data_IF_300558230220
#
_entry.id   IF_300558230220
#
_cell.length_a   1.000
_cell.length_b   1.000
_cell.length_c   1.000
_cell.angle_alpha   90.00
_cell.angle_beta   90.00
_cell.angle_gamma   90.00
#
_symmetry.space_group_name_H-M   'P 1'
#
loop_
_entity.id
_entity.type
_entity.pdbx_description
1 polymer ?
#
# COMPACT_ATOMS: atom_id res chain seq x y z
N UNK A 1 -41.24 -17.58 -37.92
CA UNK A 1 -42.18 -17.60 -36.70
C UNK A 1 -41.38 -17.83 -35.63
N UNK A 2 -40.67 -16.69 -35.14
CA UNK A 2 -41.41 -15.53 -34.29
C UNK A 2 -41.07 -16.59 -32.93
N UNK A 3 -40.46 -15.90 -32.08
CA UNK A 3 -40.13 -14.76 -31.50
C UNK A 3 -38.41 -14.46 -30.70
N UNK A 4 -37.20 -14.13 -30.13
CA UNK A 4 -37.57 -12.71 -29.78
C UNK A 4 -37.16 -12.61 -28.22
N UNK A 5 -35.96 -12.62 -28.51
CA UNK A 5 -35.59 -12.47 -26.92
C UNK A 5 -34.61 -11.35 -26.80
N UNK A 6 -35.33 -10.36 -26.48
CA UNK A 6 -35.19 -9.25 -26.11
C UNK A 6 -33.90 -9.28 -24.66
N UNK A 7 -32.70 -8.98 -24.66
CA UNK A 7 -31.84 -8.73 -23.58
C UNK A 7 -32.07 -7.42 -23.25
N UNK A 8 -32.74 -7.10 -22.17
CA UNK A 8 -32.91 -5.86 -21.75
C UNK A 8 -31.83 -5.97 -20.55
N UNK A 9 -30.45 -5.24 -20.86
CA UNK A 9 -29.61 -4.99 -20.43
C UNK A 9 -29.87 -4.41 -18.66
N UNK A 10 -30.02 -5.25 -17.34
CA UNK A 10 -30.19 -4.42 -16.26
C UNK A 10 -29.03 -3.73 -15.62
N UNK A 11 -28.77 -2.71 -15.50
CA UNK A 11 -27.78 -2.15 -15.03
C UNK A 11 -27.40 -2.83 -13.70
N UNK A 12 -26.33 -3.27 -13.04
CA UNK A 12 -25.85 -3.60 -11.92
C UNK A 12 -26.73 -2.39 -10.78
N UNK A 13 -27.71 -2.83 -10.28
CA UNK A 13 -28.66 -2.48 -8.82
C UNK A 13 -27.43 -2.57 -8.01
N UNK A 14 -26.55 -1.40 -7.66
CA UNK A 14 -25.92 -1.73 -6.33
C UNK A 14 -27.72 -1.69 -5.37
N UNK A 15 -27.75 -3.11 -4.80
CA UNK A 15 -28.58 -3.77 -4.41
C UNK A 15 -28.62 -2.88 -2.68
N UNK A 16 -29.41 -1.99 -3.10
CA UNK A 16 -30.42 -1.68 -1.27
C UNK A 16 -30.66 -3.31 -1.06
N UNK A 17 -30.01 -3.89 -0.12
CA UNK A 17 -29.77 -4.79 0.72
C UNK A 17 -30.98 -4.54 1.90
N UNK A 18 -32.58 -4.91 1.51
CA UNK A 18 -33.19 -4.50 2.75
C UNK A 18 -32.85 -5.67 3.83
N UNK A 19 -31.79 -5.40 4.84
CA UNK A 19 -32.05 -6.46 5.82
C UNK A 19 -30.99 -5.26 6.79
N UNK A 20 -31.15 -4.74 7.78
CA UNK A 20 -30.39 -3.82 8.56
C UNK A 20 -28.96 -3.89 8.91
N UNK A 21 -28.24 -3.50 8.00
CA UNK A 21 -27.09 -3.19 7.75
C UNK A 21 -27.11 -2.05 8.54
N UNK A 22 -27.14 -1.85 9.71
CA UNK A 22 -26.23 -0.64 10.17
C UNK A 22 -26.19 0.47 9.45
N UNK A 23 -26.26 1.08 8.69
CA UNK A 23 -25.92 2.27 7.24
C UNK A 23 -23.91 2.92 8.18
N UNK A 24 -23.27 2.14 7.65
CA UNK A 24 -22.16 2.55 7.29
C UNK A 24 -21.67 3.18 6.09
N UNK A 25 -21.64 4.71 6.61
CA UNK A 25 -21.15 5.64 6.04
C UNK A 25 -20.68 5.29 4.78
N UNK A 26 -21.29 4.79 3.48
CA UNK A 26 -19.99 4.61 2.57
C UNK A 26 -19.03 5.89 1.90
N UNK A 27 -17.84 5.97 2.84
CA UNK A 27 -17.31 7.20 1.96
C UNK A 27 -16.47 6.97 0.64
N UNK A 28 -16.74 8.28 0.02
CA UNK A 28 -16.14 7.86 -1.25
C UNK A 28 -15.49 8.93 -2.05
N UNK A 29 -14.13 8.61 -2.65
CA UNK A 29 -13.44 9.39 -3.56
C UNK A 29 -13.93 9.87 -4.93
N UNK A 30 -14.06 10.62 -5.74
CA UNK A 30 -14.30 11.46 -6.74
C UNK A 30 -13.01 11.56 -7.26
N UNK A 31 -12.77 10.82 -8.55
CA UNK A 31 -11.53 10.68 -9.49
C UNK A 31 -11.77 11.22 -10.57
N UNK A 32 -11.39 12.42 -10.92
CA UNK A 32 -11.56 13.13 -12.49
C UNK A 32 -10.82 11.85 -13.17
N UNK A 33 -11.46 11.48 -14.39
CA UNK A 33 -10.96 10.40 -15.34
C UNK A 33 -9.99 11.06 -16.00
N UNK A 34 -9.88 11.94 -16.66
CA UNK A 34 -9.19 12.61 -17.15
C UNK A 34 -7.55 12.80 -16.74
N UNK A 35 -7.60 13.56 -15.62
CA UNK A 35 -6.36 13.79 -14.52
C UNK A 35 -5.85 12.34 -13.61
N UNK A 36 -6.83 11.84 -12.74
CA UNK A 36 -6.34 10.91 -12.00
C UNK A 36 -6.74 11.87 -10.39
N UNK A 37 -6.96 13.67 -10.30
CA UNK A 37 -6.87 14.23 -8.97
C UNK A 37 -8.24 14.31 -8.72
N UNK A 38 -8.44 14.54 -7.62
CA UNK A 38 -9.90 14.34 -6.25
C UNK A 38 -10.57 15.72 -6.14
N UNK A 39 -11.78 15.31 -6.28
CA UNK A 39 -12.66 16.56 -6.18
C UNK A 39 -12.74 16.73 -4.58
N UNK A 40 -12.38 17.98 -4.17
CA UNK A 40 -12.17 18.58 -3.09
C UNK A 40 -13.16 19.91 -2.90
N UNK A 41 -13.35 19.75 -1.54
CA UNK A 41 -14.31 21.15 -1.01
C UNK A 41 -13.45 22.16 -0.49
N UNK A 42 -12.71 23.12 -0.48
CA UNK A 42 -11.29 23.52 0.28
C UNK A 42 -12.29 24.53 1.41
N UNK A 43 -13.50 24.54 1.77
CA UNK A 43 -14.15 25.51 1.86
C UNK A 43 -14.10 26.55 1.62
N UNK A 44 -14.03 27.09 0.52
CA UNK A 44 -13.97 28.29 -0.42
C UNK A 44 -14.92 28.35 -1.25
N UNK A 45 -15.14 29.33 -2.27
CA UNK A 45 -16.23 29.64 -2.98
C UNK A 45 -16.12 28.62 -4.04
N UNK A 46 -15.28 28.08 -4.12
CA UNK A 46 -15.25 27.07 -5.04
C UNK A 46 -14.33 25.51 -4.88
N UNK A 47 -15.32 24.20 -5.96
CA UNK A 47 -14.55 23.31 -5.40
C UNK A 47 -13.17 23.31 -6.40
N UNK A 48 -12.27 22.55 -5.81
CA UNK A 48 -10.85 21.82 -6.83
C UNK A 48 -10.40 20.74 -6.88
N UNK A 49 -9.80 20.68 -7.88
CA UNK A 49 -8.91 19.02 -7.78
C UNK A 49 -7.90 19.22 -6.99
N UNK A 50 -7.46 18.10 -6.50
CA UNK A 50 -5.83 17.76 -5.69
C UNK A 50 -5.46 16.52 -5.38
N UNK A 51 -4.34 16.16 -5.73
CA UNK A 51 -3.52 15.09 -5.85
C UNK A 51 -3.62 14.28 -4.89
N UNK A 52 -3.73 15.04 -3.25
CA UNK A 52 -3.78 13.95 -2.03
C UNK A 52 -5.48 14.35 -1.68
N UNK A 53 -5.67 13.45 -0.50
CA UNK A 53 -7.20 13.40 -0.43
C UNK A 53 -6.73 13.73 1.68
N UNK A 54 -7.03 14.97 1.88
CA UNK A 54 -7.37 15.39 3.49
C UNK A 54 -9.07 14.87 3.51
N UNK A 55 -9.42 15.57 4.82
CA UNK A 55 -10.90 15.41 5.14
C UNK A 55 -11.99 16.55 4.05
N UNK A 56 -11.28 17.05 2.98
CA UNK A 56 -12.14 17.97 2.07
C UNK A 56 -12.09 17.02 0.62
N UNK A 57 -11.67 15.60 0.28
CA UNK A 57 -11.33 15.06 -0.43
C UNK A 57 -12.55 14.01 -0.56
N UNK A 58 -13.42 13.98 1.12
CA UNK A 58 -14.00 12.67 1.52
C UNK A 58 -15.94 13.09 1.23
N UNK A 59 -16.27 12.84 0.73
CA UNK A 59 -17.56 12.77 -0.05
C UNK A 59 -18.54 11.34 -0.02
N UNK A 60 -20.01 11.24 0.77
CA UNK A 60 -20.79 10.47 1.11
C UNK A 60 -21.99 10.61 0.10
N UNK A 61 -22.87 9.56 0.01
CA UNK A 61 -24.22 9.41 -0.94
C UNK A 61 -25.22 10.23 0.03
N UNK A 62 -25.89 10.98 -0.31
CA UNK A 62 -26.97 11.65 0.07
C UNK A 62 -28.67 10.86 -0.28
N UNK A 63 -28.43 11.22 -1.51
CA UNK A 63 -29.28 9.96 -2.37
C UNK A 63 -28.72 9.78 -3.67
N UNK A 64 -29.73 9.01 -4.49
CA UNK A 64 -28.67 8.52 -5.79
C UNK A 64 -28.38 9.23 -6.79
N UNK A 65 -28.42 10.93 -6.50
CA UNK A 65 -28.58 11.89 -7.48
C UNK A 65 -27.00 13.31 -6.74
N UNK A 66 -27.27 12.94 -5.40
CA UNK A 66 -26.38 14.02 -4.61
C UNK A 66 -25.70 13.59 -3.71
N UNK A 67 -24.20 13.98 -3.34
CA UNK A 67 -23.34 13.91 -2.84
C UNK A 67 -22.81 14.58 -2.02
N UNK A 68 -22.66 14.31 -0.29
CA UNK A 68 -22.15 15.62 0.67
C UNK A 68 -20.86 15.51 0.97
N UNK A 69 -20.28 16.51 0.68
CA UNK A 69 -18.41 16.32 1.37
C UNK A 69 -18.94 15.96 3.29
N UNK A 70 -18.31 15.24 3.54
CA UNK A 70 -18.47 14.28 4.66
C UNK A 70 -17.75 15.52 5.83
N UNK A 71 -16.53 16.89 5.25
CA UNK A 71 -16.01 17.56 6.22
C UNK A 71 -16.99 19.07 5.90
N UNK A 72 -17.69 19.36 4.90
CA UNK A 72 -17.70 20.47 5.41
C UNK A 72 -19.17 20.54 4.87
N UNK A 73 -20.01 19.28 4.81
CA UNK A 73 -21.48 18.86 4.10
C UNK A 73 -21.71 19.85 2.77
N UNK A 74 -20.68 20.50 2.07
CA UNK A 74 -21.29 20.73 0.90
C UNK A 74 -21.94 19.94 -0.28
N UNK A 75 -23.01 20.23 -0.95
CA UNK A 75 -23.75 18.98 -1.79
C UNK A 75 -23.61 20.19 -3.11
N UNK A 76 -22.91 18.42 -3.94
CA UNK A 76 -22.86 18.21 -5.38
C UNK A 76 -23.92 17.23 -6.15
N UNK A 77 -24.69 17.64 -7.26
CA UNK A 77 -25.53 17.28 -7.79
C UNK A 77 -24.75 16.29 -8.74
N UNK A 78 -24.91 14.61 -9.22
CA UNK A 78 -24.04 14.00 -10.30
C UNK A 78 -25.20 12.82 -11.36
N UNK A 79 -24.81 12.87 -12.29
CA UNK A 79 -25.78 11.96 -12.78
C UNK A 79 -24.70 11.04 -13.40
N UNK A 80 -24.45 9.60 -13.61
CA UNK A 80 -24.29 8.69 -14.12
C UNK A 80 -23.67 9.51 -15.69
N UNK A 81 -21.87 9.30 -15.92
CA UNK A 81 -21.53 9.51 -17.47
C UNK A 81 -21.41 8.67 -18.00
N UNK A 82 -21.61 8.48 -19.13
CA UNK A 82 -21.80 7.19 -20.37
C UNK A 82 -22.29 5.82 -20.28
N UNK A 83 -22.86 5.24 -21.32
CA UNK A 83 -22.90 3.74 -21.01
C UNK A 83 -21.83 3.24 -21.16
N UNK A 84 -21.99 2.17 -20.05
CA UNK A 84 -20.83 0.81 -19.59
C UNK A 84 -20.41 0.28 -21.06
N UNK A 85 -18.86 0.79 -21.63
CA UNK A 85 -18.53 -0.19 -22.51
C UNK A 85 -18.83 -1.39 -22.76
N UNK A 86 -18.54 -1.93 -24.20
CA UNK A 86 -19.48 -3.22 -23.88
C UNK A 86 -18.19 -4.14 -23.72
N UNK A 87 -18.84 -5.62 -22.98
CA UNK A 87 -18.23 -6.73 -22.88
C UNK A 87 -16.96 -7.32 -23.46
N UNK A 88 -17.25 -7.10 -25.04
CA UNK A 88 -15.45 -7.06 -25.55
C UNK A 88 -14.45 -6.43 -25.34
N UNK A 89 -14.42 -5.37 -24.40
CA UNK A 89 -13.57 -4.41 -24.00
C UNK A 89 -12.76 -5.39 -22.12
N UNK A 90 -13.78 -5.97 -21.70
CA UNK A 90 -13.04 -6.72 -20.38
C UNK A 90 -12.48 -7.91 -20.72
N UNK A 91 -12.76 -8.84 -21.28
CA UNK A 91 -11.85 -9.87 -21.98
C UNK A 91 -10.58 -9.37 -22.30
N UNK A 92 -10.26 -8.11 -23.46
CA UNK A 92 -9.10 -8.11 -23.80
C UNK A 92 -8.74 -7.27 -22.58
N UNK A 93 -8.90 -6.68 -21.37
CA UNK A 93 -8.26 -6.39 -20.43
C UNK A 93 -7.69 -7.16 -19.64
N UNK A 94 -8.74 -8.13 -19.35
CA UNK A 94 -8.53 -9.24 -18.13
C UNK A 94 -7.17 -10.53 -18.81
N UNK A 95 -7.57 -10.59 -20.13
CA UNK A 95 -5.91 -11.14 -20.82
C UNK A 95 -4.80 -10.38 -20.58
N UNK A 96 -4.91 -8.94 -20.67
CA UNK A 96 -3.39 -8.59 -20.62
C UNK A 96 -3.02 -8.15 -19.27
N UNK A 97 -4.00 -8.32 -18.43
CA UNK A 97 -3.41 -7.89 -16.83
C UNK A 97 -3.61 -8.63 -16.09
N UNK A 98 -4.50 -9.55 -16.17
CA UNK A 98 -4.95 -10.95 -15.68
C UNK A 98 -6.55 -10.87 -15.19
N UNK A 99 -7.55 -11.71 -14.45
CA UNK A 99 -8.60 -11.66 -14.18
C UNK A 99 -8.77 -10.55 -13.21
N UNK A 100 -10.30 -10.18 -13.72
CA UNK A 100 -10.61 -9.11 -12.74
C UNK A 100 -10.01 -7.55 -13.20
N UNK A 101 -9.04 -7.55 -13.89
CA UNK A 101 -8.58 -6.32 -14.09
C UNK A 101 -10.04 -5.44 -14.89
N UNK A 102 -10.51 -5.60 -15.80
CA UNK A 102 -11.95 -5.39 -16.36
C UNK A 102 -12.79 -4.73 -15.18
N UNK A 103 -12.57 -5.35 -13.59
CA UNK A 103 -13.45 -5.37 -12.45
C UNK A 103 -12.60 -3.91 -11.96
N UNK A 104 -11.48 -3.38 -12.44
CA UNK A 104 -11.03 -1.94 -12.14
C UNK A 104 -11.25 -1.13 -12.00
N UNK A 105 -12.23 -0.74 -13.14
CA UNK A 105 -12.92 0.27 -14.14
C UNK A 105 -14.06 0.81 -12.70
N UNK A 106 -13.95 1.89 -11.94
CA UNK A 106 -15.14 2.58 -11.71
C UNK A 106 -15.63 3.15 -12.24
N UNK A 107 -17.57 3.43 -11.62
CA UNK A 107 -18.29 3.70 -12.34
C UNK A 107 -18.55 5.32 -12.31
N UNK A 108 -18.50 6.20 -13.47
CA UNK A 108 -18.28 7.47 -13.52
C UNK A 108 -19.46 8.12 -13.66
N UNK A 109 -19.12 9.61 -13.19
CA UNK A 109 -20.59 10.34 -12.95
C UNK A 109 -19.90 11.84 -13.42
N UNK A 110 -20.68 12.77 -14.21
CA UNK A 110 -20.72 13.68 -14.04
C UNK A 110 -21.49 14.69 -13.25
N UNK A 111 -20.53 15.83 -12.74
CA UNK A 111 -21.20 16.78 -11.38
C UNK A 111 -21.63 17.60 -12.67
N UNK A 112 -23.15 17.92 -11.80
CA UNK A 112 -24.06 18.91 -13.14
C UNK A 112 -24.28 20.20 -12.05
N UNK A 113 -24.58 21.10 -12.65
CA UNK A 113 -24.84 22.98 -12.39
C UNK A 113 -23.90 23.38 -13.03
N UNK A 114 -24.25 24.75 -12.71
CA UNK A 114 -23.60 26.01 -13.68
C UNK A 114 -23.47 26.98 -12.51
N UNK A 115 -23.35 26.68 -11.15
CA UNK A 115 -23.40 27.70 -10.45
C UNK A 115 -21.61 27.27 -10.56
N UNK A 116 -20.90 29.17 -10.13
CA UNK A 116 -19.72 30.20 -9.49
C UNK A 116 -18.89 28.76 -9.22
N UNK A 117 -19.85 27.85 -7.76
CA UNK A 117 -18.99 26.82 -7.21
C UNK A 117 -17.74 25.63 -7.84
N UNK A 118 -18.57 25.75 -9.38
CA UNK A 118 -17.93 24.68 -10.21
C UNK A 118 -16.89 25.04 -10.60
N UNK A 119 -16.35 26.07 -11.14
CA UNK A 119 -15.65 27.59 -11.78
C UNK A 119 -13.96 26.85 -11.87
N UNK A 120 -14.00 26.10 -10.28
CA UNK A 120 -12.49 25.61 -10.23
C UNK A 120 -12.50 24.12 -11.06
N UNK A 121 -13.26 23.92 -11.99
CA UNK A 121 -12.99 22.46 -12.22
C UNK A 121 -13.03 22.16 -13.56
N UNK A 122 -13.29 23.43 -14.54
CA UNK A 122 -13.22 23.99 -15.72
C UNK A 122 -14.21 22.76 -16.52
N UNK A 123 -13.61 22.37 -17.26
CA UNK A 123 -13.76 21.10 -18.74
C UNK A 123 -14.29 19.89 -17.90
N UNK A 124 -13.49 19.52 -16.88
CA UNK A 124 -13.10 18.23 -15.77
C UNK A 124 -14.68 18.30 -15.29
N UNK A 125 -15.38 17.83 -15.43
CA UNK A 125 -16.84 17.14 -14.54
C UNK A 125 -17.17 16.28 -14.33
N UNK A 126 -16.21 15.29 -14.81
CA UNK A 126 -16.18 13.36 -15.19
C UNK A 126 -15.40 12.54 -14.04
N UNK A 127 -16.30 12.20 -13.18
CA UNK A 127 -15.57 11.25 -12.31
C UNK A 127 -15.89 9.96 -12.23
N UNK A 128 -14.82 9.28 -11.94
CA UNK A 128 -14.77 7.74 -11.47
C UNK A 128 -14.86 8.05 -9.67
N UNK A 129 -16.05 7.17 -9.32
CA UNK A 129 -16.32 7.11 -7.76
C UNK A 129 -15.38 5.64 -7.73
N UNK A 130 -14.57 6.11 -6.44
CA UNK A 130 -13.84 5.23 -5.75
C UNK A 130 -14.34 5.01 -3.96
N UNK A 131 -14.14 3.63 -3.80
CA UNK A 131 -14.59 3.69 -2.31
C UNK A 131 -13.31 4.18 -1.49
N UNK A 132 -13.81 5.01 -0.52
CA UNK A 132 -12.80 5.68 0.37
C UNK A 132 -12.97 4.31 1.78
N UNK A 133 -11.62 5.24 2.35
CA UNK A 133 -11.16 4.32 3.71
C UNK A 133 -12.57 4.89 4.70
N UNK A 134 -12.94 3.91 5.82
CA UNK A 134 -13.80 4.16 6.91
C UNK A 134 -14.09 5.35 7.88
N UNK A 135 -12.80 6.11 7.90
CA UNK A 135 -12.87 7.26 8.84
C UNK A 135 -12.47 8.46 7.82
N UNK A 136 -12.30 9.47 8.23
CA UNK A 136 -11.72 10.88 7.85
C UNK A 136 -10.42 11.01 7.57
N UNK A 137 -9.67 11.50 6.62
CA UNK A 137 -7.88 11.44 6.99
C UNK A 137 -7.67 11.68 8.37
N UNK A 138 -7.94 12.87 8.93
CA UNK A 138 -8.07 13.78 10.06
C UNK A 138 -7.79 12.63 11.17
N UNK A 139 -8.81 11.55 11.32
CA UNK A 139 -8.94 10.70 12.50
C UNK A 139 -7.70 9.40 12.58
N UNK A 140 -7.64 9.25 11.13
CA UNK A 140 -6.37 8.22 10.68
C UNK A 140 -5.03 9.17 10.98
N UNK A 141 -4.78 10.86 10.43
CA UNK A 141 -3.73 11.05 11.32
C UNK A 141 -3.37 11.27 12.71
N UNK A 142 -4.74 11.79 13.32
CA UNK A 142 -4.67 11.53 15.25
C UNK A 142 -4.26 10.23 15.49
N UNK A 143 -4.82 9.41 14.82
CA UNK A 143 -4.58 8.42 15.84
C UNK A 143 -2.97 7.71 15.33
N UNK A 144 -1.98 8.29 14.24
CA UNK A 144 -1.44 7.47 13.44
C UNK A 144 -0.21 9.01 14.72
N UNK A 145 -0.28 9.90 14.71
CA UNK A 145 0.17 10.89 16.10
C UNK A 145 0.32 10.37 17.25
N UNK A 146 -0.75 9.54 17.93
CA UNK A 146 -0.85 9.34 19.22
C UNK A 146 -0.17 7.84 19.79
N UNK A 147 -0.19 7.25 18.98
CA UNK A 147 -0.17 5.87 18.53
C UNK A 147 1.50 5.06 18.23
N UNK A 148 1.80 6.01 16.86
CA UNK A 148 2.72 5.68 15.68
C UNK A 148 2.17 4.81 14.85
N UNK A 149 0.71 4.59 14.72
CA UNK A 149 0.52 3.63 13.85
C UNK A 149 -1.27 4.27 13.82
N UNK A 150 -1.63 3.33 12.16
CA UNK A 150 -3.18 2.80 12.36
C UNK A 150 -3.05 2.26 10.96
N UNK A 151 -4.48 1.97 11.09
CA UNK A 151 -4.95 1.00 9.81
C UNK A 151 -5.91 2.13 9.01
N UNK A 152 -5.89 2.12 7.95
CA UNK A 152 -6.64 2.42 6.81
C UNK A 152 -7.28 1.29 6.15
N UNK A 153 -8.69 1.33 6.12
CA UNK A 153 -9.37 0.54 5.25
C UNK A 153 -9.63 1.00 4.03
N UNK A 154 -10.00 0.43 3.58
CA UNK A 154 -10.19 -0.02 1.61
C UNK A 154 -9.30 0.80 1.11
N UNK A 155 -8.45 0.61 1.36
CA UNK A 155 -6.63 0.73 0.64
C UNK A 155 -6.97 0.17 -1.25
N UNK A 156 -6.99 -1.08 -0.98
CA UNK A 156 -7.79 -1.93 -1.92
C UNK A 156 -9.40 -2.20 -2.37
N UNK A 157 -9.65 -2.80 -3.52
CA UNK A 157 -11.13 -3.10 -3.95
C UNK A 157 -10.96 -4.46 -4.12
N UNK A 158 -12.10 -5.19 -3.49
CA UNK A 158 -12.12 -6.81 -3.89
C UNK A 158 -11.83 -7.28 -5.40
N UNK A 159 -11.69 -6.09 -6.35
CA UNK A 159 -11.36 -6.59 -7.65
C UNK A 159 -9.46 -6.01 -7.53
N UNK A 160 -9.14 -5.43 -7.35
CA UNK A 160 -7.87 -5.24 -6.76
C UNK A 160 -7.16 -6.29 -6.29
N UNK A 161 -7.85 -6.49 -5.12
CA UNK A 161 -7.09 -7.81 -4.71
C UNK A 161 -7.16 -9.14 -5.23
N UNK A 162 -8.05 -9.53 -6.20
CA UNK A 162 -8.26 -10.78 -6.69
C UNK A 162 -7.38 -10.68 -7.78
N UNK A 163 -6.78 -9.32 -8.55
CA UNK A 163 -6.20 -9.61 -9.85
C UNK A 163 -4.92 -9.67 -9.44
N UNK A 164 -4.45 -9.17 -8.26
CA UNK A 164 -2.93 -9.27 -7.83
C UNK A 164 -2.83 -10.67 -7.26
N UNK A 165 -3.46 -11.10 -6.51
CA UNK A 165 -3.37 -12.46 -6.28
C UNK A 165 -3.44 -13.50 -7.30
N UNK A 166 -4.31 -13.11 -8.50
CA UNK A 166 -3.95 -13.97 -9.69
C UNK A 166 -2.36 -13.48 -10.05
N UNK A 167 -1.72 -12.75 -10.24
CA UNK A 167 -0.97 -12.20 -11.09
C UNK A 167 0.48 -12.81 -9.87
N UNK A 168 0.37 -13.24 -8.45
CA UNK A 168 1.32 -13.73 -7.45
C UNK A 168 1.35 -15.07 -7.88
N UNK A 169 -0.32 -15.79 -8.17
CA UNK A 169 -0.40 -17.25 -8.48
C UNK A 169 0.26 -17.26 -9.76
N UNK A 170 0.21 -16.88 -10.86
CA UNK A 170 1.32 -17.05 -11.86
C UNK A 170 2.62 -17.02 -11.51
N UNK A 171 3.35 -15.92 -10.91
CA UNK A 171 4.43 -16.29 -10.77
C UNK A 171 5.06 -17.85 -9.89
N UNK A 172 3.87 -17.82 -8.95
CA UNK A 172 3.98 -19.17 -8.02
C UNK A 172 4.24 -20.07 -8.63
N UNK A 173 3.37 -20.25 -9.52
CA UNK A 173 3.01 -21.80 -10.96
C UNK A 173 4.17 -21.70 -11.90
N UNK A 174 4.85 -20.55 -12.48
CA UNK A 174 6.52 -20.60 -13.19
C UNK A 174 7.65 -20.97 -12.31
N UNK A 175 7.48 -20.62 -10.79
CA UNK A 175 8.62 -20.71 -9.82
C UNK A 175 8.19 -21.96 -9.09
N UNK A 176 7.29 -22.42 -9.25
CA UNK A 176 7.05 -23.79 -8.18
C UNK A 176 7.94 -24.98 -7.96
N UNK A 177 9.07 -25.37 -8.83
CA UNK A 177 10.54 -25.55 -8.20
C UNK A 177 11.00 -25.13 -7.29
N UNK A 178 11.62 -23.92 -7.52
CA UNK A 178 11.91 -22.84 -6.85
C UNK A 178 11.15 -22.40 -5.29
N UNK A 179 9.63 -22.72 -5.45
CA UNK A 179 9.08 -22.34 -4.14
C UNK A 179 9.42 -24.23 -3.61
N UNK A 180 8.96 -24.79 -4.23
CA UNK A 180 9.48 -26.76 -3.22
C UNK A 180 10.65 -26.73 -2.67
N UNK A 181 11.84 -26.17 -3.36
CA UNK A 181 12.91 -26.32 -2.72
C UNK A 181 13.07 -25.26 -1.45
N UNK A 182 12.48 -24.11 -1.61
CA UNK A 182 12.60 -22.94 -0.47
C UNK A 182 11.61 -23.51 0.65
N UNK A 183 10.56 -24.07 0.54
CA UNK A 183 9.91 -25.02 1.76
C UNK A 183 10.62 -26.07 2.51
N UNK A 184 11.28 -26.92 1.01
CA UNK A 184 11.81 -27.97 1.85
C UNK A 184 13.07 -27.40 2.68
N UNK A 185 13.73 -26.30 2.53
CA UNK A 185 15.12 -26.05 3.23
C UNK A 185 14.52 -25.36 4.59
N UNK A 186 13.13 -24.59 4.64
CA UNK A 186 12.57 -24.06 6.00
C UNK A 186 12.09 -24.53 6.84
N UNK A 187 11.33 -26.59 6.24
CA UNK A 187 10.85 -27.54 7.13
C UNK A 187 12.01 -28.29 7.76
N UNK A 188 13.25 -27.89 7.56
CA UNK A 188 14.08 -29.09 8.13
C UNK A 188 14.89 -28.20 9.42
N UNK A 189 14.39 -27.35 9.49
CA UNK A 189 14.95 -26.55 11.17
C UNK A 189 14.02 -25.61 11.90
N UNK A 190 14.05 -25.49 13.52
CA UNK A 190 13.45 -24.70 13.81
C UNK A 190 12.02 -23.17 13.16
N UNK A 191 11.53 -22.86 14.08
CA UNK A 191 11.01 -21.54 13.54
C UNK A 191 12.20 -20.42 13.63
N UNK A 192 12.61 -19.40 13.05
CA UNK A 192 13.51 -18.34 13.27
C UNK A 192 12.63 -16.64 12.76
N UNK A 193 13.25 -15.92 12.76
CA UNK A 193 12.82 -14.42 12.60
C UNK A 193 13.48 -14.80 10.58
N UNK A 194 11.81 -14.58 9.99
CA UNK A 194 11.90 -14.65 8.49
C UNK A 194 11.90 -16.28 7.50
N UNK A 195 11.69 -17.05 8.99
CA UNK A 195 11.22 -18.78 8.15
C UNK A 195 9.48 -18.79 7.89
N UNK A 196 9.00 -20.04 7.52
CA UNK A 196 7.61 -20.29 6.96
C UNK A 196 7.60 -19.04 6.09
N UNK A 197 7.79 -18.24 5.39
CA UNK A 197 7.41 -17.15 4.49
C UNK A 197 8.15 -17.55 3.03
N UNK A 198 7.31 -17.33 2.10
CA UNK A 198 7.55 -17.68 0.91
C UNK A 198 7.69 -16.18 -0.31
N UNK A 199 8.83 -15.63 -0.28
CA UNK A 199 8.76 -14.42 -1.08
C UNK A 199 8.59 -14.22 -2.83
N UNK A 200 7.16 -13.90 -2.86
CA UNK A 200 6.77 -14.38 -4.55
C UNK A 200 8.09 -13.54 -5.25
N UNK A 201 9.01 -12.51 -5.05
CA UNK A 201 9.97 -11.67 -5.71
C UNK A 201 11.30 -13.10 -6.19
N UNK A 202 11.40 -14.16 -5.10
CA UNK A 202 12.53 -14.56 -5.34
C UNK A 202 12.17 -16.17 -6.79
N UNK A 203 10.86 -15.98 -6.74
CA UNK A 203 10.14 -17.09 -7.97
C UNK A 203 10.28 -16.62 -9.52
N UNK A 204 10.55 -14.88 -9.00
CA UNK A 204 10.81 -14.20 -10.43
C UNK A 204 11.62 -14.60 -11.23
N UNK A 205 11.32 -14.12 -12.61
CA UNK A 205 12.75 -14.49 -13.26
C UNK A 205 13.63 -12.64 -13.35
N UNK A 206 14.66 -12.34 -14.20
CA UNK A 206 15.32 -11.23 -13.40
C UNK A 206 14.72 -10.40 -14.90
N UNK A 207 14.63 -9.03 -14.18
CA UNK A 207 13.51 -7.88 -14.91
C UNK A 207 12.24 -7.74 -14.54
N UNK A 208 11.84 -9.07 -14.12
CA UNK A 208 10.75 -8.67 -13.61
C UNK A 208 9.84 -7.79 -12.37
N UNK A 209 9.05 -7.36 -12.39
CA UNK A 209 8.21 -6.43 -11.29
C UNK A 209 6.96 -6.73 -10.83
N UNK A 210 5.88 -6.54 -9.50
CA UNK A 210 5.11 -6.77 -9.94
C UNK A 210 4.57 -5.41 -10.39
N UNK A 211 5.48 -4.32 -10.62
CA UNK A 211 5.15 -3.02 -10.92
C UNK A 211 4.70 -3.20 -12.21
N UNK A 212 5.62 -3.57 -12.44
CA UNK A 212 5.29 -4.03 -14.54
C UNK A 212 4.02 -5.06 -14.87
N UNK A 213 3.63 -5.54 -13.90
CA UNK A 213 2.94 -6.78 -14.03
C UNK A 213 1.55 -6.68 -13.88
N UNK A 214 0.77 -5.44 -13.12
CA UNK A 214 -0.31 -5.31 -12.83
C UNK A 214 -0.53 -3.80 -12.20
N UNK A 215 -1.41 -2.89 -13.02
CA UNK A 215 -1.95 -1.76 -12.46
C UNK A 215 -2.37 -1.59 -10.77
N UNK A 216 -2.80 -2.55 -10.34
CA UNK A 216 -2.89 -3.04 -8.75
C UNK A 216 -2.28 -2.66 -7.70
N UNK A 217 -0.94 -2.47 -8.05
CA UNK A 217 0.08 -2.09 -7.53
C UNK A 217 0.49 -0.98 -7.19
N UNK A 218 0.38 -0.20 -8.36
CA UNK A 218 0.65 1.14 -8.08
C UNK A 218 -0.83 1.64 -7.77
N UNK A 219 -1.93 1.53 -8.16
CA UNK A 219 -3.20 2.13 -7.61
C UNK A 219 -2.94 1.98 -5.93
N UNK A 220 -2.84 0.81 -5.39
CA UNK A 220 -2.83 0.75 -3.71
C UNK A 220 -1.98 1.08 -3.00
N UNK A 221 -0.58 1.36 -4.18
CA UNK A 221 0.47 2.01 -3.14
C UNK A 221 -0.05 3.86 -2.96
N UNK A 222 0.15 4.50 -4.49
CA UNK A 222 -0.63 5.49 -4.93
C UNK A 222 -2.22 6.11 -4.13
N UNK A 223 -2.38 5.58 -3.55
CA UNK A 223 -3.52 5.55 -2.61
C UNK A 223 -3.74 7.19 -2.20
N UNK A 224 -4.59 7.69 -2.79
CA UNK A 224 -4.29 9.33 -1.93
C UNK A 224 -4.85 10.02 -0.69
N UNK A 225 -4.96 9.29 0.14
CA UNK A 225 -5.11 9.16 1.41
C UNK A 225 -3.94 8.80 2.54
N UNK A 226 -3.89 7.72 1.84
CA UNK A 226 -2.29 7.37 2.63
C UNK A 226 -1.39 7.90 2.01
N UNK A 227 -0.60 8.24 1.11
CA UNK A 227 0.35 9.18 0.40
C UNK A 227 0.17 10.65 1.32
N UNK A 228 -1.11 11.24 1.66
CA UNK A 228 -1.49 12.39 2.26
C UNK A 228 -1.12 12.32 3.83
N UNK A 229 -1.62 11.17 4.30
CA UNK A 229 -1.54 10.59 5.64
C UNK A 229 0.32 10.63 5.66
N UNK A 230 1.01 9.36 4.71
CA UNK A 230 2.69 9.76 4.44
C UNK A 230 3.09 10.99 4.91
N UNK A 231 3.09 11.87 3.72
CA UNK A 231 3.36 13.16 3.99
C UNK A 231 3.00 14.26 5.12
N UNK A 232 1.82 13.80 5.47
CA UNK A 232 1.04 14.80 6.81
C UNK A 232 1.91 14.58 8.13
N UNK A 233 2.27 13.05 8.31
CA UNK A 233 2.96 12.21 9.25
C UNK A 233 4.50 12.72 9.57
N UNK A 234 4.96 12.64 8.49
CA UNK A 234 6.43 12.65 8.57
C UNK A 234 6.92 14.40 8.32
N UNK A 235 5.99 15.04 8.05
CA UNK A 235 5.97 16.37 7.94
C UNK A 235 6.70 17.17 7.01
N UNK A 236 6.23 16.56 5.39
CA UNK A 236 7.06 16.53 4.30
C UNK A 236 6.08 16.90 3.44
N UNK A 237 6.56 17.15 2.18
CA UNK A 237 5.94 17.62 1.30
C UNK A 237 6.48 16.27 -0.31
N UNK A 238 7.14 15.36 0.00
CA UNK A 238 8.00 14.94 -1.37
C UNK A 238 8.50 13.69 -0.85
N UNK A 239 8.62 12.19 -0.85
CA UNK A 239 8.60 11.06 -0.05
C UNK A 239 8.81 10.05 -1.44
N UNK A 240 9.50 9.22 -1.17
CA UNK A 240 10.02 7.81 -2.28
C UNK A 240 9.94 6.73 -1.11
N UNK A 241 10.13 5.52 -1.79
CA UNK A 241 10.35 4.03 -2.07
C UNK A 241 11.70 4.21 -1.46
N UNK A 242 12.29 3.70 -0.14
CA UNK A 242 13.34 3.00 0.59
C UNK A 242 13.09 1.80 0.81
N UNK A 243 12.13 0.86 0.64
CA UNK A 243 11.67 -0.46 -0.10
C UNK A 243 11.08 -0.22 -1.16
N UNK A 244 11.36 -1.01 -2.45
CA UNK A 244 10.27 -1.39 -2.94
C UNK A 244 9.19 -2.09 -2.56
N UNK A 245 8.15 -2.27 -3.30
CA UNK A 245 6.77 -2.86 -2.60
C UNK A 245 7.47 -4.65 -2.82
N UNK A 246 7.74 -5.67 -1.97
CA UNK A 246 7.81 -6.56 -1.35
C UNK A 246 6.65 -7.52 -1.61
N UNK A 247 6.31 -8.72 -1.61
CA UNK A 247 5.32 -9.78 -1.58
C UNK A 247 6.14 -10.70 -0.10
N UNK A 248 4.85 -10.91 0.67
CA UNK A 248 5.23 -12.12 1.66
C UNK A 248 4.02 -12.65 1.96
N UNK A 249 4.16 -14.31 1.28
CA UNK A 249 3.33 -15.04 1.95
C UNK A 249 3.40 -15.63 3.07
N UNK A 250 2.69 -15.54 4.26
CA UNK A 250 3.30 -16.34 5.68
C UNK A 250 2.42 -17.90 5.75
N UNK A 251 3.11 -19.22 5.50
CA UNK A 251 2.12 -20.04 5.37
C UNK A 251 1.84 -20.83 6.96
N UNK A 252 0.80 -21.80 6.81
CA UNK A 252 0.60 -21.94 8.17
C UNK A 252 2.01 -22.80 9.44
N UNK A 253 1.23 -22.72 9.97
CA UNK A 253 2.53 -23.36 10.94
C UNK A 253 2.37 -24.93 11.48
N UNK A 254 2.92 -25.89 10.57
CA UNK A 254 2.80 -27.05 10.19
C UNK A 254 4.30 -27.62 10.37
N UNK A 255 5.05 -27.02 11.40
CA UNK A 255 6.45 -27.97 11.91
C UNK A 255 6.30 -29.25 12.62
N UNK A 256 6.20 -30.19 12.33
CA UNK A 256 6.43 -31.19 13.63
C UNK A 256 7.62 -31.16 14.64
N UNK A 257 7.74 -32.16 15.43
CA UNK A 257 8.83 -32.43 16.76
C UNK A 257 9.59 -31.60 16.45
N UNK A 258 10.52 -31.42 16.84
CA UNK A 258 11.66 -30.75 17.49
C UNK A 258 12.04 -29.28 16.95
N UNK A 259 11.23 -29.62 15.28
CA UNK A 259 11.01 -28.10 14.83
C UNK A 259 9.96 -26.90 14.81
N UNK A 260 9.17 -27.60 15.89
CA UNK A 260 8.00 -26.62 16.36
C UNK A 260 8.59 -25.76 17.66
N UNK A 261 9.95 -25.52 17.55
CA UNK A 261 11.02 -24.69 18.36
C UNK A 261 10.56 -23.68 17.93
N UNK A 262 10.73 -22.27 18.61
CA UNK A 262 10.52 -20.83 18.87
C UNK A 262 12.06 -20.13 18.73
N UNK A 263 13.12 -20.26 17.70
CA UNK A 263 14.32 -19.42 18.64
C UNK A 263 13.61 -18.08 18.28
N UNK A 264 14.50 -17.60 19.91
CA UNK A 264 14.53 -15.82 20.32
C UNK A 264 14.94 -15.42 19.10
N UNK A 265 14.32 -13.76 19.08
CA UNK A 265 14.82 -13.08 18.33
C UNK A 265 13.88 -12.10 17.45
N UNK A 266 13.85 -11.51 16.21
CA UNK A 266 13.06 -10.94 15.21
C UNK A 266 12.36 -9.72 15.78
N UNK A 267 12.73 -9.35 17.03
CA UNK A 267 12.22 -7.98 17.30
C UNK A 267 13.30 -6.95 17.18
N UNK A 268 12.26 -5.80 16.04
CA UNK A 268 13.27 -4.98 15.88
C UNK A 268 12.65 -3.47 15.53
N UNK A 269 12.90 -2.89 14.66
CA UNK A 269 12.40 -1.52 14.30
C UNK A 269 13.43 -1.15 12.80
N UNK A 270 12.59 -0.76 12.04
CA UNK A 270 12.99 -0.11 10.53
C UNK A 270 13.71 0.46 10.13
N UNK A 271 13.40 1.88 10.49
CA UNK A 271 14.31 2.92 10.64
C UNK A 271 14.14 4.32 12.13
N UNK A 272 14.97 4.79 12.32
CA UNK A 272 16.39 5.10 11.64
C UNK A 272 17.31 3.33 12.18
N UNK A 273 17.86 2.78 11.56
CA UNK A 273 18.30 1.61 11.26
C UNK A 273 19.30 1.95 12.97
N UNK A 274 18.84 1.20 13.55
CA UNK A 274 19.66 1.01 15.01
C UNK A 274 20.33 1.03 14.38
N UNK A 275 21.89 1.56 15.37
CA UNK A 275 22.94 1.25 15.18
C UNK A 275 23.51 0.49 16.49
N UNK A 276 23.16 -0.86 16.44
CA UNK A 276 23.38 -1.76 17.47
C UNK A 276 23.22 -3.22 17.47
N UNK A 277 24.21 -3.99 17.94
CA UNK A 277 24.51 -5.64 17.38
C UNK A 277 23.97 -6.39 16.62
N UNK A 278 22.55 -5.77 15.66
CA UNK A 278 22.67 -6.55 14.67
C UNK A 278 22.75 -5.61 13.12
N UNK A 279 22.69 -4.65 13.17
CA UNK A 279 23.48 -3.73 12.09
C UNK A 279 25.25 -4.22 12.39
N UNK A 280 25.91 -4.69 13.70
CA UNK A 280 27.07 -5.16 13.85
C UNK A 280 26.87 -6.39 12.73
N UNK A 281 25.98 -7.56 12.71
CA UNK A 281 25.72 -8.30 12.03
C UNK A 281 25.73 -8.23 10.77
N UNK A 282 24.67 -6.93 9.89
CA UNK A 282 25.07 -6.55 8.81
C UNK A 282 26.06 -5.45 8.23
N UNK A 283 26.64 -4.92 9.40
CA UNK A 283 27.59 -4.03 9.00
C UNK A 283 29.30 -4.14 9.65
N UNK A 284 29.53 -5.33 10.05
CA UNK A 284 30.73 -6.11 10.31
C UNK A 284 31.75 -6.37 8.69
N UNK A 285 30.35 -6.43 7.71
CA UNK A 285 31.11 -6.29 6.41
C UNK A 285 30.96 -4.61 5.79
N UNK A 286 30.66 -4.05 6.47
CA UNK A 286 30.37 -2.59 5.71
C UNK A 286 31.75 -1.85 7.02
N UNK A 287 32.87 -1.75 6.06
CA UNK A 287 34.15 -0.89 6.76
C UNK A 287 33.78 0.45 7.35
N UNK A 288 34.97 1.16 8.19
CA UNK A 288 34.16 2.47 8.66
C UNK A 288 34.21 3.52 7.84
N UNK A 289 34.52 3.69 6.14
CA UNK A 289 34.15 4.75 5.20
C UNK A 289 32.69 4.21 5.08
N UNK A 290 32.36 3.14 5.05
CA UNK A 290 30.67 2.92 5.00
C UNK A 290 29.54 3.57 5.94
N UNK A 291 29.88 3.19 7.12
CA UNK A 291 29.79 3.92 8.04
C UNK A 291 29.42 5.33 8.17
N UNK A 292 30.75 6.18 7.28
CA UNK A 292 30.45 7.25 7.07
C UNK A 292 29.47 7.68 5.36
N UNK A 293 29.45 6.83 4.90
CA UNK A 293 28.48 6.77 4.21
C UNK A 293 27.04 7.07 4.49
N UNK A 294 27.06 6.15 5.79
CA UNK A 294 25.47 6.42 6.52
C UNK A 294 25.52 7.60 7.34
N UNK A 295 26.31 8.12 7.56
CA UNK A 295 25.89 9.50 8.12
C UNK A 295 25.84 10.79 7.02
N UNK A 296 26.52 10.15 5.49
CA UNK A 296 26.21 10.88 4.43
C UNK A 296 25.08 10.97 3.12
N UNK A 297 24.85 9.56 4.15
CA UNK A 297 22.94 9.31 3.07
C UNK A 297 22.21 10.54 3.51
N UNK A 298 22.32 11.15 4.55
CA UNK A 298 21.20 12.42 4.63
C UNK A 298 21.55 13.63 4.03
N UNK A 299 20.75 14.01 3.04
CA UNK A 299 21.51 15.34 2.49
C UNK A 299 22.04 16.36 3.44
N UNK A 300 23.15 17.29 2.91
CA UNK A 300 23.49 17.52 3.30
C UNK A 300 22.63 19.18 4.13
N UNK A 301 21.39 19.12 3.06
CA UNK A 301 20.36 20.10 3.36
C UNK A 301 19.69 19.99 5.21
N UNK A 302 19.75 19.05 5.46
CA UNK A 302 18.93 19.08 7.22
C UNK A 302 19.99 18.38 8.52
N UNK A 303 20.95 19.24 8.68
CA UNK A 303 21.81 18.72 9.25
C UNK A 303 21.54 18.32 10.71
N UNK A 304 20.23 18.84 11.06
CA UNK A 304 19.52 18.76 12.53
C UNK A 304 19.08 17.27 12.80
N UNK A 305 18.53 16.53 11.58
CA UNK A 305 18.15 15.02 11.33
C UNK A 305 18.77 13.75 12.63
N UNK A 306 20.23 14.31 12.71
CA UNK A 306 20.69 13.48 13.61
C UNK A 306 19.98 12.80 15.45
N UNK A 307 18.76 13.86 15.65
CA UNK A 307 18.17 13.52 16.54
C UNK A 307 16.87 12.26 16.43
N UNK A 308 16.81 11.72 16.88
CA UNK A 308 15.89 9.93 17.05
C UNK A 308 14.58 10.55 16.77
N UNK A 309 14.23 11.56 17.42
CA UNK A 309 12.90 12.07 17.58
C UNK A 309 12.25 12.20 15.97
N UNK A 310 13.01 12.64 14.71
CA UNK A 310 12.64 12.88 13.79
C UNK A 310 12.16 11.84 13.11
N UNK A 311 10.93 12.20 12.61
CA UNK A 311 10.17 10.86 11.64
C UNK A 311 10.57 10.65 10.05
N UNK A 312 11.60 9.46 10.03
CA UNK A 312 12.20 9.22 9.04
C UNK A 312 11.82 8.36 8.10
N UNK A 313 11.03 7.19 8.46
CA UNK A 313 10.20 6.20 7.57
C UNK A 313 8.77 5.76 8.21
N UNK A 314 8.24 5.29 7.19
CA UNK A 314 7.03 4.79 7.61
C UNK A 314 7.28 3.39 6.94
N UNK A 315 6.35 2.36 7.39
CA UNK A 315 6.08 1.05 6.80
C UNK A 315 4.43 1.33 6.25
N UNK A 316 3.90 0.49 4.77
CA UNK A 316 2.78 0.40 4.48
C UNK A 316 2.83 -0.86 4.26
N UNK A 317 2.03 -1.66 5.10
CA UNK A 317 1.63 -3.08 5.09
C UNK A 317 0.40 -3.58 4.53
N UNK A 318 0.20 -3.40 2.69
CA UNK A 318 -1.14 -3.81 2.64
C UNK A 318 -1.68 -5.30 2.80
N UNK A 319 -2.72 -5.66 3.40
CA UNK A 319 -2.97 -6.63 3.42
C UNK A 319 -3.88 -7.77 2.76
N UNK A 320 -3.55 -8.85 1.81
CA UNK A 320 -3.97 -9.12 0.80
C UNK A 320 -4.78 -10.39 1.52
N UNK A 321 -4.87 -11.09 2.31
CA UNK A 321 -5.94 -11.74 3.02
C UNK A 321 -5.71 -10.91 4.40
N UNK A 322 -7.03 -11.55 5.19
CA UNK A 322 -7.28 -10.72 6.58
C UNK A 322 -6.42 -11.06 7.40
N UNK A 323 -6.08 -10.15 8.12
CA UNK A 323 -4.69 -10.30 9.40
C UNK A 323 -5.65 -10.29 10.61
N UNK A 324 -5.24 -11.51 11.48
CA UNK A 324 -6.23 -11.73 12.49
C UNK A 324 -5.09 -12.36 13.38
N UNK A 325 -5.03 -12.49 14.77
CA UNK A 325 -3.76 -13.18 15.77
C UNK A 325 -3.65 -15.00 14.71
N UNK A 326 -4.76 -15.42 15.00
CA UNK A 326 -4.82 -16.66 14.45
C UNK A 326 -4.09 -17.37 13.01
N UNK A 327 -3.99 -16.22 12.13
CA UNK A 327 -3.33 -15.87 10.46
C UNK A 327 -2.12 -15.71 10.97
N UNK A 328 -1.57 -14.91 12.22
CA UNK A 328 -0.18 -14.46 12.25
C UNK A 328 0.14 -13.46 12.00
N UNK A 329 -0.83 -12.59 12.50
CA UNK A 329 -0.67 -10.98 12.00
C UNK A 329 0.60 -10.30 12.83
N UNK A 330 1.03 -9.58 12.30
CA UNK A 330 1.99 -8.61 12.49
C UNK A 330 2.05 -8.75 14.24
N UNK A 331 3.10 -8.85 15.14
CA UNK A 331 3.40 -8.55 16.10
C UNK A 331 4.15 -7.16 16.40
N UNK A 332 3.03 -6.18 17.88
CA UNK A 332 3.81 -4.60 18.16
C UNK A 332 3.89 -4.72 19.20
N UNK A 333 4.73 -3.59 19.55
CA UNK A 333 4.72 -3.07 21.03
C UNK A 333 4.38 -1.78 20.86
N UNK A 334 2.86 -1.58 21.27
CA UNK A 334 2.09 -0.22 21.01
C UNK A 334 3.26 1.43 21.62
N UNK A 335 3.47 2.39 21.22
CA UNK A 335 4.09 3.10 21.54
C UNK A 335 5.68 3.34 21.27
N UNK A 336 6.07 2.23 20.83
CA UNK A 336 7.59 2.00 20.99
C UNK A 336 8.30 3.08 20.19
N UNK A 337 7.61 3.47 19.22
CA UNK A 337 8.10 4.34 18.21
C UNK A 337 8.54 6.10 19.20
N UNK A 338 8.18 6.17 20.59
CA UNK A 338 8.81 6.86 21.01
C UNK A 338 9.74 6.70 21.89
N UNK A 339 10.14 5.35 21.99
CA UNK A 339 11.37 5.00 22.65
C UNK A 339 12.84 5.17 22.41
N UNK A 340 13.66 5.84 23.30
CA UNK A 340 15.25 6.43 22.80
C UNK A 340 15.63 5.24 22.19
N UNK A 341 15.62 3.80 22.18
CA UNK A 341 16.14 2.54 21.91
C UNK A 341 15.83 1.66 20.82
N UNK A 342 16.25 0.92 20.25
CA UNK A 342 15.84 -0.44 19.72
C UNK A 342 15.01 -1.24 20.41
N UNK A 343 14.45 -2.24 20.13
CA UNK A 343 13.87 -3.59 20.85
C UNK A 343 14.99 -3.77 22.28
N UNK A 344 14.64 -4.00 23.31
CA UNK A 344 15.74 -4.12 23.88
C UNK A 344 16.07 -5.83 23.94
N UNK A 345 17.55 -6.31 24.14
CA UNK A 345 18.17 -7.32 23.93
C UNK A 345 17.47 -8.51 24.82
N UNK A 346 17.38 -8.28 26.34
CA UNK A 346 16.06 -9.09 26.85
C UNK A 346 14.74 -9.37 25.80
N UNK A 347 14.18 -8.74 24.66
CA UNK A 347 13.25 -9.06 23.95
C UNK A 347 13.74 -10.37 22.93
N UNK A 348 14.90 -10.17 22.75
CA UNK A 348 15.45 -11.05 21.57
C UNK A 348 16.09 -12.33 21.84
N UNK A 349 16.29 -12.36 23.20
CA UNK A 349 17.11 -13.24 24.43
C UNK A 349 16.44 -14.81 24.56
N UNK A 350 14.83 -14.17 24.61
CA UNK A 350 14.28 -15.71 25.13
C UNK A 350 12.85 -15.41 23.42
N UNK A 351 12.33 -16.84 23.59
CA UNK A 351 11.07 -17.37 22.67
C UNK A 351 9.99 -16.13 22.85
N UNK A 352 9.23 -15.45 21.51
CA UNK A 352 8.08 -14.37 21.93
C UNK A 352 6.97 -15.25 22.80
N UNK A 353 6.61 -14.77 24.19
CA UNK A 353 5.31 -15.02 24.55
C UNK A 353 4.32 -14.08 25.15
N UNK A 354 3.25 -13.58 24.21
CA UNK A 354 2.62 -12.45 24.31
C UNK A 354 1.91 -12.04 25.45
N UNK A 355 2.19 -11.53 26.36
CA UNK A 355 1.89 -10.68 27.75
C UNK A 355 2.49 -11.36 28.97
N UNK A 356 3.85 -11.65 28.63
CA UNK A 356 4.53 -12.68 29.49
C UNK A 356 6.39 -11.96 29.50
N UNK A 357 6.73 -11.36 30.47
CA UNK A 357 8.42 -10.66 30.54
C UNK A 357 8.63 -10.06 29.95
N UNK A 358 9.14 -9.98 29.40
CA UNK A 358 9.72 -8.33 28.02
C UNK A 358 8.80 -8.71 26.99
N UNK A 359 7.73 -9.10 26.77
CA UNK A 359 6.72 -9.70 26.17
C UNK A 359 5.28 -8.72 26.62
N UNK A 360 5.17 -9.01 27.57
CA UNK A 360 3.59 -8.22 28.55
C UNK A 360 3.15 -7.30 27.25
N UNK A 361 3.75 -6.28 26.40
CA UNK A 361 3.29 -5.33 25.90
C UNK A 361 2.83 -5.69 24.38
N UNK A 362 2.98 -7.12 24.46
CA UNK A 362 2.85 -7.39 22.81
C UNK A 362 1.92 -8.03 22.54
N UNK A 363 0.75 -7.25 21.16
CA UNK A 363 -0.24 -7.06 20.65
C UNK A 363 0.19 -7.51 19.05
N UNK A 364 -1.44 -8.42 18.55
CA UNK A 364 -1.40 -8.68 17.54
C UNK A 364 -2.78 -7.48 16.62
N UNK A 365 -2.67 -6.86 15.63
CA UNK A 365 -3.40 -6.29 15.49
C UNK A 365 -4.25 -6.97 14.06
N UNK A 366 -5.90 -6.71 14.02
CA UNK A 366 -6.58 -7.34 12.80
C UNK A 366 -6.81 -6.15 12.12
N UNK A 367 -7.29 -7.12 10.79
CA UNK A 367 -7.95 -6.04 9.85
C UNK A 367 -7.72 -6.97 8.31
N UNK A 368 -8.61 -6.37 7.51
CA UNK A 368 -9.20 -6.88 7.03
C UNK A 368 -8.27 -7.09 5.51
N UNK A 369 -8.36 -7.96 4.50
CA UNK A 369 -7.78 -7.86 3.37
C UNK A 369 -8.37 -6.86 2.21
N UNK A 370 -7.44 -5.87 1.54
CA UNK A 370 -7.08 -4.82 1.06
C UNK A 370 -7.17 -3.58 2.38
N UNK A 371 -7.27 -3.56 3.26
CA UNK A 371 -6.69 -2.68 4.31
C UNK A 371 -4.93 -2.72 4.05
N UNK A 372 -4.65 -1.17 4.85
CA UNK A 372 -3.43 -1.23 4.92
C UNK A 372 -2.93 -0.27 6.50
N UNK A 373 -2.10 -1.48 7.04
CA UNK A 373 -1.59 -1.01 8.22
C UNK A 373 -0.44 0.20 7.93
N UNK A 374 -0.37 1.42 7.96
CA UNK A 374 0.48 2.63 8.16
C UNK A 374 1.33 2.08 9.66
N UNK A 375 2.87 2.85 10.10
CA UNK A 375 3.20 2.43 11.11
C UNK A 375 4.57 2.95 10.66
N UNK A 376 5.05 3.80 12.15
CA UNK A 376 6.11 4.73 12.14
C UNK A 376 7.53 3.55 12.19
N UNK A 377 8.57 3.73 11.48
CA UNK A 377 9.17 2.74 11.68
C UNK A 377 10.34 2.14 12.55
N UNK A 378 10.33 3.60 13.46
CA UNK A 378 10.69 3.23 14.97
C UNK A 378 9.65 2.04 15.90
N UNK A 379 8.68 1.65 15.38
CA UNK A 379 7.77 0.80 16.16
C UNK A 379 8.45 -0.35 16.31
N UNK A 380 8.39 -1.02 17.46
CA UNK A 380 9.46 -2.23 17.56
C UNK A 380 8.14 -3.64 17.03
N UNK A 381 8.75 -3.96 16.35
CA UNK A 381 7.40 -5.37 15.67
C UNK A 381 8.13 -6.61 15.49
N UNK A 382 7.70 -7.83 15.27
CA UNK A 382 8.11 -8.46 14.88
C UNK A 382 6.95 -9.65 13.50
N UNK A 383 7.66 -10.40 12.67
CA UNK A 383 6.46 -11.48 12.17
C UNK A 383 6.43 -12.80 13.06
N UNK A 384 5.74 -13.12 13.07
CA UNK A 384 5.35 -14.48 14.07
C UNK A 384 5.14 -15.65 13.60
N UNK A 385 6.29 -16.00 12.40
CA UNK A 385 5.96 -17.13 11.74
C UNK A 385 5.12 -18.70 12.67
N UNK A 386 5.68 -18.44 13.35
CA UNK A 386 5.40 -19.99 14.60
C UNK A 386 3.30 -19.79 15.05
N UNK A 387 2.90 -18.14 14.14
CA UNK A 387 1.80 -18.24 15.03
C UNK A 387 0.80 -18.17 14.13
N UNK A 388 0.85 -18.61 12.66
CA UNK A 388 -0.42 -18.79 11.80
C UNK A 388 -0.94 -20.28 11.82
N UNK A 389 -1.86 -20.29 12.76
CA UNK A 389 -2.51 -21.40 13.13
C UNK A 389 -3.58 -21.78 12.32
N UNK A 390 -4.09 -20.77 11.04
CA UNK A 390 -5.67 -20.77 10.83
C UNK A 390 -5.67 -21.42 9.59
N UNK A 391 -4.53 -22.37 8.87
CA UNK A 391 -4.50 -23.40 8.60
C UNK A 391 -4.44 -23.06 6.62
N UNK A 392 -4.46 -21.33 6.69
CA UNK A 392 -4.36 -21.01 5.55
C UNK A 392 -2.90 -19.69 5.44
N UNK A 393 -2.55 -19.27 4.00
CA UNK A 393 -1.66 -18.66 3.92
C UNK A 393 -1.79 -17.74 4.31
N UNK A 394 -1.04 -16.48 5.22
CA UNK A 394 -1.48 -15.36 5.33
C UNK A 394 -0.72 -14.34 4.20
N UNK A 395 -1.42 -13.68 3.34
CA UNK A 395 -0.22 -12.77 2.07
C UNK A 395 -0.63 -11.09 2.69
N UNK A 396 0.54 -10.64 2.22
CA UNK A 396 0.80 -9.20 2.75
C UNK A 396 1.81 -8.68 1.49
N UNK A 397 1.64 -7.28 1.45
CA UNK A 397 2.17 -6.68 0.20
C UNK A 397 2.84 -5.57 0.89
N UNK A 398 4.24 -4.77 1.21
CA UNK A 398 5.06 -4.29 1.95
C UNK A 398 5.74 -3.65 1.38
N UNK A 399 6.18 -2.47 2.42
CA UNK A 399 7.11 -0.95 1.41
C UNK A 399 7.32 -0.24 2.75
N UNK A 400 8.69 0.35 2.53
CA UNK A 400 9.28 1.18 3.07
C UNK A 400 9.41 2.63 2.76
N UNK A 401 9.07 3.75 2.93
CA UNK A 401 8.63 5.06 2.75
C UNK A 401 9.31 5.90 3.37
N UNK A 402 10.24 6.95 2.76
CA UNK A 402 11.16 7.37 3.96
C UNK A 402 10.81 9.28 3.01
N UNK A 403 11.30 10.12 3.41
CA UNK A 403 10.89 11.62 3.01
C UNK A 403 12.31 11.45 1.94
N UNK A 404 11.84 12.06 0.84
CA UNK A 404 12.45 12.41 -0.66
C UNK A 404 14.50 12.78 -0.09
N UNK A 405 14.80 13.62 0.94
CA UNK A 405 15.98 13.43 1.24
C UNK A 405 16.78 12.76 2.26
N UNK A 406 16.02 11.42 2.53
CA UNK A 406 16.28 10.74 2.98
C UNK A 406 16.48 9.61 1.84
N UNK A 407 18.38 9.02 1.62
CA UNK A 407 18.52 8.19 0.83
C UNK A 407 18.49 6.80 0.95
N UNK A 408 18.29 6.07 0.15
CA UNK A 408 17.66 4.55 0.22
C UNK A 408 19.43 3.82 0.49
N UNK A 409 19.28 3.27 1.71
CA UNK A 409 20.88 2.52 2.18
C UNK A 409 20.69 0.96 2.02
N UNK A 410 20.05 0.63 1.48
CA UNK A 410 19.62 -0.82 0.87
C UNK A 410 20.72 -0.93 -0.70
N UNK A 411 21.25 -2.31 -1.01
CA UNK A 411 21.35 -2.52 -2.31
C UNK A 411 20.76 -1.75 -3.31
N UNK A 412 21.05 -1.47 -4.17
CA UNK A 412 20.30 -0.53 -5.12
C UNK A 412 19.01 -1.16 -5.91
N UNK A 413 19.56 -2.60 -5.73
CA UNK A 413 19.04 -3.32 -6.83
C UNK A 413 17.57 -4.01 -7.12
N UNK A 414 16.68 -4.27 -5.73
CA UNK A 414 15.76 -3.90 -6.24
C UNK A 414 14.61 -3.04 -6.25
N UNK A 415 15.18 -1.51 -6.02
CA UNK A 415 14.81 -0.56 -6.49
C UNK A 415 15.04 -0.17 -8.28
N UNK A 416 16.27 -0.21 -8.49
CA UNK A 416 16.68 0.24 -9.30
C UNK A 416 16.06 -1.09 -10.88
N UNK A 417 15.62 -2.42 -10.52
CA UNK A 417 15.29 -3.01 -11.68
C UNK A 417 14.13 -3.00 -11.83
N UNK A 418 12.94 -2.37 -9.94
CA UNK A 418 11.82 -2.32 -10.42
C UNK A 418 10.83 -1.24 -11.12
N UNK A 419 12.33 0.32 -11.29
CA UNK A 419 12.48 1.00 -12.06
C UNK A 419 12.44 1.05 -13.70
N UNK A 420 13.38 -0.07 -13.71
CA UNK A 420 13.56 -0.59 -15.19
C UNK A 420 12.34 -1.61 -15.74
N UNK A 421 11.94 -2.33 -14.91
CA UNK A 421 11.09 -3.12 -14.97
C UNK A 421 9.22 -2.05 -15.01
N UNK A 422 9.63 -0.76 -14.77
CA UNK A 422 7.94 -0.05 -14.82
C UNK A 422 8.17 0.68 -16.77
N UNK A 423 9.70 0.71 -16.49
CA UNK A 423 9.95 1.61 -17.70
C UNK A 423 9.58 0.84 -18.96
N UNK A 424 10.02 -0.18 -19.35
CA UNK A 424 9.69 -1.22 -20.02
C UNK A 424 8.20 -1.40 -19.95
N UNK A 425 7.05 -0.83 -19.60
CA UNK A 425 5.71 -1.41 -18.59
C UNK A 425 4.75 -1.00 -19.15
N UNK A 426 4.75 -0.39 -20.74
CA UNK A 426 3.80 0.77 -21.49
C UNK A 426 2.40 0.55 -21.48
N UNK A 427 1.86 -1.08 -21.01
CA UNK A 427 0.72 -1.68 -20.90
C UNK A 427 0.26 -0.81 -19.06
N UNK A 428 0.98 -1.06 -18.59
CA UNK A 428 0.64 -0.80 -17.29
C UNK A 428 0.80 1.27 -17.16
N UNK A 429 1.29 1.79 -17.87
CA UNK A 429 1.55 3.27 -18.13
C UNK A 429 -0.37 3.44 -18.96
N UNK A 430 -0.75 2.84 -19.53
CA UNK A 430 -1.67 2.81 -20.24
C UNK A 430 -3.33 2.70 -19.38
N UNK A 431 -2.89 1.97 -18.14
CA UNK A 431 -4.02 2.10 -16.64
C UNK A 431 -3.63 3.08 -16.09
N UNK A 432 -2.85 3.38 -16.01
CA UNK A 432 -2.49 4.36 -14.80
C UNK A 432 -3.34 5.79 -14.87
N UNK A 433 -4.02 6.65 -14.38
CA UNK A 433 -4.14 8.08 -14.49
C UNK A 433 -3.01 8.73 -14.41
N UNK A 434 -2.85 10.00 -15.13
CA UNK A 434 -1.47 11.05 -15.25
C UNK A 434 -1.01 11.20 -13.98
N UNK A 435 -2.08 11.62 -12.79
CA UNK A 435 -1.89 11.67 -11.35
C UNK A 435 -1.10 10.57 -10.75
N UNK A 436 -1.14 8.91 -10.93
CA UNK A 436 -0.78 7.87 -10.33
C UNK A 436 0.81 7.80 -11.16
N UNK A 437 0.85 8.23 -12.59
CA UNK A 437 2.08 7.82 -12.94
C UNK A 437 3.37 8.80 -12.26
N UNK A 438 2.93 9.98 -12.14
CA UNK A 438 3.69 11.02 -11.72
C UNK A 438 4.08 10.22 -10.32
N UNK A 439 2.76 9.76 -9.72
CA UNK A 439 3.47 9.27 -8.21
C UNK A 439 4.63 8.11 -8.21
N UNK A 440 4.09 7.41 -9.15
CA UNK A 440 4.99 5.86 -9.29
C UNK A 440 6.52 6.46 -9.99
N UNK A 441 6.74 7.60 -10.46
CA UNK A 441 8.11 7.80 -10.80
C UNK A 441 8.63 8.83 -9.89
N UNK A 442 8.30 9.47 -9.14
CA UNK A 442 8.55 10.12 -8.20
C UNK A 442 9.18 9.31 -6.86
N UNK A 443 8.04 8.09 -6.45
CA UNK A 443 8.28 6.91 -5.71
C UNK A 443 9.32 6.30 -5.93
N UNK A 444 10.29 6.00 -7.18
CA UNK A 444 11.39 5.19 -7.79
C UNK A 444 12.34 6.41 -7.95
N UNK A 445 12.43 7.37 -7.70
CA UNK A 445 13.22 8.20 -7.66
C UNK A 445 14.66 7.63 -6.94
N UNK A 446 16.17 7.39 -7.75
CA UNK A 446 17.37 7.08 -7.04
C UNK A 446 18.32 8.33 -6.94
N UNK A 447 17.85 9.50 -6.62
CA UNK A 447 18.86 10.69 -6.47
C UNK A 447 18.77 11.41 -5.11
N UNK A 448 20.01 11.90 -4.57
CA UNK A 448 19.87 12.78 -3.35
C UNK A 448 18.70 14.00 -3.48
N UNK A 449 18.51 14.77 -4.49
CA UNK A 449 17.63 15.50 -5.02
C UNK A 449 16.00 15.41 -5.14
N UNK A 450 16.00 13.71 -4.44
CA UNK A 450 14.36 13.16 -4.86
C UNK A 450 13.69 13.17 -6.88
N UNK A 451 14.38 13.38 -7.34
CA UNK A 451 14.12 13.66 -9.00
C UNK A 451 13.65 12.03 -9.63
N UNK A 452 12.73 11.82 -10.05
CA UNK A 452 12.71 10.99 -11.25
C UNK A 452 13.41 10.50 -11.93
N UNK A 453 13.66 9.47 -11.94
CA UNK A 453 15.08 8.88 -13.20
C UNK A 453 14.58 9.54 -14.32
N UNK A 454 15.57 9.95 -15.15
CA UNK A 454 15.31 10.65 -16.62
C UNK A 454 14.74 9.61 -17.40
N UNK A 455 14.93 8.07 -17.78
CA UNK A 455 15.22 6.99 -18.41
C UNK A 455 13.72 6.60 -18.37
N UNK A 456 13.17 6.49 -17.19
CA UNK A 456 11.77 6.26 -16.86
C UNK A 456 10.91 7.23 -17.20
N UNK A 457 10.78 8.73 -16.92
CA UNK A 457 10.09 9.62 -17.05
C UNK A 457 10.06 9.71 -18.79
N UNK A 458 11.44 9.89 -19.46
CA UNK A 458 11.16 9.55 -21.25
C UNK A 458 10.40 8.25 -21.80
N UNK A 459 10.30 7.21 -20.91
CA UNK A 459 9.91 5.92 -21.16
C UNK A 459 8.27 6.63 -21.34
N UNK A 460 7.59 6.86 -19.94
CA UNK A 460 6.44 7.03 -19.87
C UNK A 460 6.22 7.84 -20.45
N UNK A 461 6.76 9.34 -20.98
CA UNK A 461 6.30 10.18 -21.78
C UNK A 461 5.87 9.66 -23.15
N UNK A 462 6.95 9.28 -23.55
CA UNK A 462 6.77 7.68 -25.01
C UNK A 462 5.97 7.31 -25.27
N UNK A 463 5.15 6.79 -24.08
CA UNK A 463 3.98 5.71 -24.09
C UNK A 463 2.55 6.28 -23.90
N UNK A 464 2.77 7.59 -23.72
CA UNK A 464 1.79 9.08 -24.02
C UNK A 464 1.72 9.91 -25.35
N UNK A 465 2.59 9.70 -26.00
CA UNK A 465 2.49 10.35 -27.24
C UNK A 465 2.19 9.54 -28.37
#
# INVERSE_FOLDING_TARGET
RGSGFTSQCRYPKLRASTNERSAMHEYILLVSDATGLHLSDGGQTALGLRPRCDDSCIWEWKDDKTLRNAATGAMVSVAPSGEPSADDSATAIDAVFGPGASELASPAFRVLGDDSSLSGLGADRVFSARQAPARLPSAYLAELEAQGWTVVENVMSPAMLTNLIANINRVRKKGADKEAKLRAGQDKRPYKSGDNIIRPRRLMDEGESFLGMTPAVAQALMHPVSLWLLESYLGVEDIHYCQCPGFTILRPAEKAGDNTQVMPGGWHCDYPYPVNSETAAHTYMLGPEEFEKLDASISTRYPDWKQRRDRLGMQFNIALTDFTPEAGSTQFVLGSHEFEGPPPTEMNAIPTVAGEGPHKDVVQMSFPAGSGILYDSRTYHRSPPELNVSGRERWAMQTCIVPSFVRDLRERDEKVESADAFAGATRIHAALTERELQDVMKMLCDDEFGQPRQDVAAAVAASRA
#
